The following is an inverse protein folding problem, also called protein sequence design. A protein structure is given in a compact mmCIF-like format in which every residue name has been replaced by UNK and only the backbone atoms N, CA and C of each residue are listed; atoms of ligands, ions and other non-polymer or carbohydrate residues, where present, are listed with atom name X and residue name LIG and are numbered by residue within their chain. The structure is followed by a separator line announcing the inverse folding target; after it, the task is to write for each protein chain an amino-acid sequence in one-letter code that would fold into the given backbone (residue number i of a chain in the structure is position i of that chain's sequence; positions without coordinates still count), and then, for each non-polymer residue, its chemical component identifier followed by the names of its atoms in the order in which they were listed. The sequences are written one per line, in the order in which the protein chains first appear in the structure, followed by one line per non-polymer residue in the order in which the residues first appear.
data_IF_332478680271
#
_entry.id   IF_332478680271
#
_cell.length_a   1.000
_cell.length_b   1.000
_cell.length_c   1.000
_cell.angle_alpha   90.00
_cell.angle_beta   90.00
_cell.angle_gamma   90.00
#
_symmetry.space_group_name_H-M   'P 1'
#
loop_
_entity.id
_entity.type
_entity.pdbx_description
1 polymer ?
#
# COMPACT_ATOMS: atom_id res chain seq x y z
N UNK A 1 -10.79 -21.43 3.70
CA UNK A 1 -10.95 -19.90 3.87
C UNK A 1 -11.44 -19.20 2.31
N UNK A 2 -11.95 -17.82 2.56
CA UNK A 2 -12.20 -17.17 1.70
C UNK A 2 -11.63 -15.43 1.99
N UNK A 3 -10.78 -15.25 0.96
CA UNK A 3 -10.33 -14.25 0.60
C UNK A 3 -10.97 -12.96 -0.20
N UNK A 4 -11.76 -12.14 0.22
CA UNK A 4 -12.55 -11.24 -0.29
C UNK A 4 -12.08 -9.94 -0.30
N UNK A 5 -12.23 -9.72 -2.05
CA UNK A 5 -11.91 -7.68 -2.53
C UNK A 5 -12.92 -6.99 -2.59
N UNK A 6 -12.65 -5.94 -2.29
CA UNK A 6 -13.99 -5.18 -2.66
C UNK A 6 -14.45 -4.61 -4.02
N UNK A 7 -12.50 -4.37 -4.91
CA UNK A 7 -13.21 -4.20 -6.10
C UNK A 7 -11.87 -4.73 -6.49
N UNK A 8 -12.28 -5.07 -7.95
CA UNK A 8 -11.02 -5.31 -8.80
C UNK A 8 -10.16 -4.06 -9.60
N UNK A 9 -10.32 -3.24 -9.22
CA UNK A 9 -9.64 -2.14 -9.85
C UNK A 9 -8.39 -1.55 -9.33
N UNK A 10 -7.30 -1.53 -9.43
CA UNK A 10 -5.55 -1.01 -9.30
C UNK A 10 -5.19 -0.23 -7.70
N UNK A 11 -4.30 -0.74 -7.49
CA UNK A 11 -4.01 0.39 -6.28
C UNK A 11 -3.06 -0.50 -4.67
N UNK A 12 -2.54 -0.12 -4.45
CA UNK A 12 -1.44 -0.63 -2.87
C UNK A 12 -2.18 -2.01 -2.43
N UNK A 13 -4.03 -1.35 -2.04
CA UNK A 13 -4.23 -2.48 -1.36
C UNK A 13 -4.35 -4.01 -2.40
N UNK A 14 -4.71 -3.61 -3.96
CA UNK A 14 -4.39 -5.35 -4.18
C UNK A 14 -2.89 -5.63 -4.74
N UNK A 15 -2.39 -4.68 -4.39
CA UNK A 15 -0.74 -5.56 -4.88
C UNK A 15 -0.95 -6.42 -3.49
N UNK A 16 -0.76 -5.61 -2.21
CA UNK A 16 -1.01 -6.40 -1.11
C UNK A 16 -1.86 -7.64 -1.09
N UNK A 17 -3.12 -7.71 -1.48
CA UNK A 17 -3.97 -8.87 -1.55
C UNK A 17 -3.44 -9.75 -2.50
N UNK A 18 -3.22 -9.72 -3.85
CA UNK A 18 -2.25 -10.34 -4.74
C UNK A 18 -1.24 -10.86 -3.54
N UNK A 19 -0.20 -10.17 -3.40
CA UNK A 19 1.25 -10.62 -2.47
C UNK A 19 0.61 -12.11 -1.65
N UNK A 20 -0.08 -11.28 -0.48
CA UNK A 20 -0.49 -12.45 0.05
C UNK A 20 -1.57 -13.61 -0.67
N UNK A 21 -2.42 -13.90 -1.55
CA UNK A 21 -2.79 -14.88 -2.32
C UNK A 21 -1.87 -15.51 -2.57
N UNK A 22 -0.68 -15.22 -3.57
CA UNK A 22 0.15 -16.20 -3.90
C UNK A 22 1.32 -16.85 -3.33
N UNK A 23 1.54 -16.39 -1.81
CA UNK A 23 2.24 -16.27 -0.83
C UNK A 23 1.57 -17.79 0.03
N UNK A 24 -0.13 -17.32 0.22
CA UNK A 24 -0.24 -18.39 1.16
C UNK A 24 0.00 -19.57 1.21
N UNK A 25 0.03 -20.79 2.11
CA UNK A 25 0.04 -22.12 2.45
C UNK A 25 -0.49 -22.73 1.72
N UNK A 26 -1.02 -23.11 0.61
CA UNK A 26 -1.53 -23.77 0.20
C UNK A 26 -2.32 -25.48 0.72
N UNK A 27 -1.15 -25.71 1.24
CA UNK A 27 -0.86 -27.44 1.62
C UNK A 27 -1.19 -26.84 3.35
N UNK A 28 -1.61 -26.13 3.87
CA UNK A 28 -2.46 -25.69 5.34
C UNK A 28 -4.13 -25.43 5.45
N UNK A 29 -4.09 -24.47 4.09
CA UNK A 29 -5.54 -23.96 3.71
C UNK A 29 -5.97 -24.45 2.53
N UNK A 30 -7.33 -24.66 2.10
CA UNK A 30 -8.02 -24.14 0.77
C UNK A 30 -8.41 -22.70 0.78
N UNK A 31 -7.63 -22.22 -0.29
CA UNK A 31 -7.33 -20.67 -0.49
C UNK A 31 -8.98 -20.39 -1.36
N UNK A 32 -9.88 -20.06 -1.34
CA UNK A 32 -10.58 -19.28 -2.61
C UNK A 32 -10.77 -17.69 -2.23
N UNK A 33 -10.65 -17.32 -3.31
CA UNK A 33 -10.47 -16.09 -4.10
C UNK A 33 -12.12 -15.10 -4.64
N UNK A 34 -12.49 -14.04 -3.81
CA UNK A 34 -13.38 -13.65 -4.74
C UNK A 34 -13.42 -12.08 -4.54
N UNK A 35 -14.18 -11.21 -5.70
CA UNK A 35 -14.17 -10.15 -5.93
C UNK A 35 -15.66 -9.19 -6.27
N UNK A 36 -15.78 -8.47 -5.19
CA UNK A 36 -17.19 -7.39 -4.91
C UNK A 36 -17.08 -7.01 -6.52
N UNK A 37 -16.17 -7.03 -7.51
CA UNK A 37 -16.75 -6.41 -8.80
C UNK A 37 -15.35 -6.71 -9.77
N UNK A 38 -15.75 -6.92 -11.12
CA UNK A 38 -14.87 -6.98 -12.19
C UNK A 38 -13.38 -6.12 -12.31
N UNK A 39 -12.46 -6.24 -12.90
CA UNK A 39 -11.44 -5.33 -13.06
C UNK A 39 -10.23 -6.01 -13.53
N UNK A 40 -9.41 -5.08 -13.39
CA UNK A 40 -8.01 -5.60 -14.31
C UNK A 40 -6.93 -6.39 -12.96
N UNK A 41 -7.04 -6.63 -11.85
CA UNK A 41 -6.54 -6.78 -10.56
C UNK A 41 -7.34 -8.41 -10.67
N UNK A 42 -8.45 -8.51 -11.12
CA UNK A 42 -8.70 -9.87 -10.78
C UNK A 42 -8.49 -10.68 -12.22
N UNK A 43 -8.48 -9.84 -13.39
CA UNK A 43 -7.39 -10.31 -14.44
C UNK A 43 -6.29 -10.82 -14.60
N UNK A 44 -5.88 -9.83 -13.72
CA UNK A 44 -4.39 -10.29 -13.26
C UNK A 44 -3.75 -11.08 -12.37
N UNK A 45 -4.97 -11.87 -11.56
CA UNK A 45 -4.42 -12.65 -10.49
C UNK A 45 -5.13 -13.75 -11.12
N UNK A 46 -6.00 -13.83 -12.41
CA UNK A 46 -6.31 -15.26 -13.03
C UNK A 46 -5.46 -15.22 -14.56
N UNK A 47 -4.56 -14.57 -14.95
CA UNK A 47 -3.38 -14.50 -15.60
C UNK A 47 -2.28 -15.35 -14.69
N UNK A 48 -2.26 -15.02 -13.29
CA UNK A 48 -1.28 -15.57 -12.37
C UNK A 48 -1.90 -17.13 -12.44
N UNK A 49 -2.70 -17.73 -12.77
CA UNK A 49 -3.15 -18.91 -12.49
C UNK A 49 -3.85 -18.92 -11.45
N UNK A 50 -4.63 -18.20 -10.77
CA UNK A 50 -5.19 -18.06 -9.69
C UNK A 50 -6.87 -18.20 -9.94
N UNK A 51 -7.45 -18.99 -9.05
CA UNK A 51 -9.05 -18.60 -9.86
C UNK A 51 -9.96 -17.98 -8.92
N UNK A 52 -10.85 -16.65 -9.61
CA UNK A 52 -10.99 -15.93 -8.39
C UNK A 52 -12.58 -15.79 -9.08
N UNK A 53 -13.06 -15.90 -8.61
CA UNK A 53 -14.84 -15.72 -8.30
C UNK A 53 -15.26 -14.12 -8.40
N UNK A 54 -16.52 -13.39 -9.17
CA UNK A 54 -16.71 -12.20 -9.13
C UNK A 54 -18.28 -12.44 -8.47
N UNK A 55 -18.70 -11.38 -7.73
CA UNK A 55 -19.87 -10.92 -7.84
C UNK A 55 -19.92 -9.61 -7.47
N UNK A 56 -20.59 -9.16 -9.20
CA UNK A 56 -20.54 -7.99 -9.66
C UNK A 56 -21.78 -7.31 -9.54
N UNK A 57 -22.30 -7.53 -8.16
CA UNK A 57 -23.52 -6.97 -7.75
C UNK A 57 -23.40 -5.19 -7.55
N UNK A 58 -24.51 -4.21 -8.14
CA UNK A 58 -24.24 -2.98 -7.51
C UNK A 58 -25.10 -2.55 -6.11
N UNK A 59 -26.26 -3.59 -5.99
CA UNK A 59 -26.73 -3.61 -4.86
C UNK A 59 -25.99 -4.38 -3.91
N UNK A 60 -26.23 -3.70 -2.26
CA UNK A 60 -25.05 -4.24 -1.78
C UNK A 60 -26.12 -5.43 -1.01
N UNK A 61 -27.45 -5.75 -0.71
CA UNK A 61 -28.15 -6.60 -0.29
C UNK A 61 -28.15 -8.03 -1.30
N UNK A 62 -28.21 -7.34 -2.27
CA UNK A 62 -27.62 -8.29 -3.27
C UNK A 62 -26.80 -9.46 -3.04
N UNK A 63 -25.66 -8.45 -2.73
CA UNK A 63 -24.26 -9.05 -2.56
C UNK A 63 -24.12 -10.09 -1.48
N UNK A 64 -24.94 -9.21 -0.53
CA UNK A 64 -24.45 -9.94 0.92
C UNK A 64 -25.50 -11.41 0.66
N UNK A 65 -26.49 -11.42 0.00
CA UNK A 65 -27.81 -12.62 -0.25
C UNK A 65 -26.54 -13.53 -1.02
N UNK A 66 -25.95 -13.32 -2.00
CA UNK A 66 -25.18 -14.23 -3.12
C UNK A 66 -23.80 -14.67 -2.40
N UNK A 67 -23.16 -13.67 -1.32
CA UNK A 67 -22.09 -13.80 -0.72
C UNK A 67 -22.12 -14.89 0.29
N UNK A 68 -23.51 -14.62 1.01
CA UNK A 68 -23.71 -15.53 1.66
C UNK A 68 -23.82 -17.27 1.23
N UNK A 69 -25.01 -17.39 0.60
CA UNK A 69 -24.94 -18.71 -0.32
C UNK A 69 -23.77 -19.25 -0.55
N UNK A 70 -22.48 -18.41 -1.25
CA UNK A 70 -21.49 -18.65 -1.18
C UNK A 70 -20.83 -19.60 -0.43
N UNK A 71 -20.24 -18.65 1.16
CA UNK A 71 -20.05 -18.64 2.25
C UNK A 71 -20.66 -20.27 2.46
N UNK A 72 -21.99 -20.04 2.26
CA UNK A 72 -22.80 -21.86 2.91
C UNK A 72 -22.61 -23.06 2.20
N UNK A 73 -22.52 -22.80 0.91
CA UNK A 73 -22.22 -23.33 -0.27
C UNK A 73 -20.80 -24.05 -0.54
N UNK A 74 -19.98 -23.56 -0.29
CA UNK A 74 -18.46 -23.71 -0.02
C UNK A 74 -17.64 -24.08 1.50
N UNK A 75 -18.67 -24.42 2.83
CA UNK A 75 -18.20 -24.60 3.92
C UNK A 75 -17.26 -23.77 4.48
N UNK A 76 -17.18 -22.21 4.25
CA UNK A 76 -16.19 -21.78 4.80
C UNK A 76 -15.97 -21.33 5.94
N UNK A 77 -15.04 -22.08 6.65
CA UNK A 77 -14.64 -21.59 7.63
C UNK A 77 -14.27 -19.84 8.36
N UNK A 78 -13.06 -19.23 7.45
CA UNK A 78 -12.82 -18.31 7.73
C UNK A 78 -12.74 -17.37 6.32
N UNK A 79 -13.60 -16.09 7.01
CA UNK A 79 -13.54 -15.37 5.80
C UNK A 79 -12.77 -13.81 6.14
N UNK A 80 -11.59 -13.90 5.18
CA UNK A 80 -11.03 -12.49 5.27
C UNK A 80 -11.39 -10.93 4.39
N UNK A 81 -11.57 -10.39 4.71
CA UNK A 81 -12.57 -9.01 3.83
C UNK A 81 -10.88 -8.08 3.42
N UNK A 82 -10.80 -7.40 2.71
CA UNK A 82 -9.90 -6.53 1.88
C UNK A 82 -10.71 -4.83 1.49
N UNK A 83 -10.66 -4.16 2.40
CA UNK A 83 -11.27 -2.39 1.78
C UNK A 83 -12.47 -2.52 2.50
N UNK A 84 -13.35 -1.12 2.54
CA UNK A 84 -14.41 -1.28 3.03
C UNK A 84 -15.54 -1.98 2.40
N UNK A 85 -15.85 -2.00 1.32
CA UNK A 85 -17.23 -2.70 0.68
C UNK A 85 -17.39 -4.25 1.56
N UNK A 86 -15.49 -4.98 1.12
CA UNK A 86 -15.95 -6.12 1.34
C UNK A 86 -16.00 -6.17 2.88
N UNK A 87 -15.14 -5.47 3.92
CA UNK A 87 -15.74 -5.08 5.05
C UNK A 87 -17.09 -5.27 5.51
N UNK A 88 -17.81 -4.15 4.54
CA UNK A 88 -19.32 -4.18 5.08
C UNK A 88 -20.20 -5.85 4.58
N UNK A 89 -20.26 -6.23 3.46
CA UNK A 89 -20.51 -6.92 3.04
C UNK A 89 -20.44 -8.41 3.43
N UNK A 90 -18.89 -8.64 3.73
CA UNK A 90 -18.46 -10.05 4.41
C UNK A 90 -18.88 -10.12 5.65
N UNK A 91 -19.37 -8.85 6.10
CA UNK A 91 -19.24 -8.95 7.65
C UNK A 91 -21.09 -9.65 7.81
N UNK A 92 -21.68 -8.67 6.91
CA UNK A 92 -23.26 -8.83 7.17
C UNK A 92 -23.34 -10.45 6.67
N UNK A 93 -22.79 -10.78 5.30
CA UNK A 93 -22.91 -12.38 4.70
C UNK A 93 -22.12 -13.31 5.58
N UNK A 94 -21.32 -13.09 6.46
CA UNK A 94 -20.80 -13.79 7.62
C UNK A 94 -21.49 -14.57 9.10
N UNK A 95 -22.17 -13.68 9.22
CA UNK A 95 -23.13 -13.21 10.20
C UNK A 95 -24.64 -13.82 10.04
N UNK A 96 -24.87 -13.68 8.50
CA UNK A 96 -25.96 -14.59 7.93
C UNK A 96 -25.64 -16.59 7.43
N UNK A 97 -24.15 -16.24 7.21
CA UNK A 97 -23.72 -18.14 7.13
C UNK A 97 -23.66 -18.43 8.22
N UNK A 98 -23.02 -17.78 9.27
CA UNK A 98 -22.93 -18.25 10.42
C UNK A 98 -21.18 -18.86 10.45
N UNK A 99 -20.38 -18.14 9.41
CA UNK A 99 -19.01 -18.17 9.36
C UNK A 99 -18.36 -18.82 10.28
N UNK A 100 -17.21 -19.57 10.85
CA UNK A 100 -16.75 -19.51 12.26
C UNK A 100 -16.15 -18.21 12.69
N UNK A 101 -15.30 -17.59 11.64
CA UNK A 101 -14.06 -16.69 12.00
C UNK A 101 -13.97 -15.64 10.68
N UNK A 102 -14.16 -14.13 11.08
CA UNK A 102 -14.64 -13.52 10.21
C UNK A 102 -13.09 -12.00 10.55
N UNK A 103 -12.33 -11.91 9.52
CA UNK A 103 -11.52 -11.01 9.28
C UNK A 103 -11.24 -9.55 8.41
N UNK A 104 -10.76 -8.52 8.89
CA UNK A 104 -10.63 -7.47 7.78
C UNK A 104 -9.22 -7.08 7.93
N UNK A 105 -8.90 -6.78 7.00
CA UNK A 105 -7.45 -6.04 6.85
C UNK A 105 -7.77 -3.98 6.29
N UNK A 106 -7.83 -3.56 7.02
CA UNK A 106 -7.68 -1.63 6.68
C UNK A 106 -6.89 -1.28 5.61
N UNK A 107 -6.91 -1.11 4.37
CA UNK A 107 -5.67 -0.78 3.49
C UNK A 107 -5.87 0.73 3.21
N UNK A 108 -7.13 1.63 3.90
CA UNK A 108 -6.67 3.08 3.59
C UNK A 108 -6.79 3.88 4.38
N UNK A 109 -5.82 4.93 4.76
CA UNK A 109 -6.16 6.23 5.24
C UNK A 109 -7.16 7.03 4.90
N UNK A 110 -8.01 6.65 4.06
CA UNK A 110 -9.32 7.67 3.34
C UNK A 110 -10.16 7.93 4.56
N UNK A 111 -10.66 9.77 4.05
CA UNK A 111 -11.72 9.96 5.01
C UNK A 111 -12.84 9.55 4.70
N UNK A 112 -13.88 9.17 5.96
CA UNK A 112 -15.50 8.57 5.38
C UNK A 112 -16.51 9.53 5.71
N UNK A 113 -17.36 9.33 5.18
CA UNK A 113 -18.38 9.70 5.47
C UNK A 113 -18.68 9.27 7.35
N UNK A 114 -19.67 10.26 7.67
CA UNK A 114 -20.36 9.95 8.96
C UNK A 114 -21.25 8.64 8.81
N UNK A 115 -22.17 8.37 7.92
CA UNK A 115 -22.57 7.15 7.79
C UNK A 115 -21.93 5.60 7.35
N UNK A 116 -20.80 5.78 6.81
CA UNK A 116 -19.46 5.30 6.38
C UNK A 116 -19.03 4.30 7.77
N UNK A 117 -18.55 5.79 8.56
CA UNK A 117 -18.14 5.34 9.92
C UNK A 117 -18.89 4.39 10.89
N UNK A 118 -20.33 5.30 10.78
CA UNK A 118 -21.51 4.56 11.77
C UNK A 118 -21.62 2.85 11.23
N UNK A 119 -21.71 3.09 9.67
CA UNK A 119 -21.76 1.42 9.33
C UNK A 119 -20.69 0.39 9.91
N UNK A 120 -19.49 1.44 9.72
CA UNK A 120 -18.50 0.36 9.88
C UNK A 120 -18.35 0.17 11.50
N UNK A 121 -18.63 0.66 12.48
CA UNK A 121 -18.63 1.02 13.71
C UNK A 121 -19.46 -0.35 14.46
N UNK A 122 -20.73 -0.14 13.81
CA UNK A 122 -21.84 -1.32 13.82
C UNK A 122 -21.08 -3.02 13.47
N UNK A 123 -20.63 -2.71 12.81
CA UNK A 123 -20.23 -3.97 12.30
C UNK A 123 -18.92 -4.56 12.80
N UNK A 124 -18.03 -3.78 13.52
CA UNK A 124 -16.63 -4.04 14.00
C UNK A 124 -16.38 -5.06 14.35
N UNK A 125 -17.79 -4.98 15.64
CA UNK A 125 -18.04 -5.82 16.93
C UNK A 125 -18.02 -7.52 16.18
N UNK A 126 -18.19 -7.68 15.14
CA UNK A 126 -18.55 -9.07 14.58
C UNK A 126 -17.15 -9.51 14.12
N UNK A 127 -16.76 -8.91 13.70
CA UNK A 127 -15.08 -9.20 13.47
C UNK A 127 -14.22 -9.93 14.55
N UNK A 128 -13.53 -11.05 14.45
CA UNK A 128 -13.06 -11.65 15.58
C UNK A 128 -10.92 -10.72 15.53
N UNK A 129 -10.98 -10.13 14.26
CA UNK A 129 -9.49 -9.86 14.42
C UNK A 129 -9.60 -8.71 13.28
N UNK A 130 -9.02 -7.25 13.23
CA UNK A 130 -9.06 -6.44 12.19
C UNK A 130 -7.34 -6.27 12.46
N UNK A 131 -6.80 -6.03 10.96
CA UNK A 131 -5.49 -6.05 10.78
C UNK A 131 -5.40 -4.64 10.29
N UNK A 132 -4.69 -4.13 10.47
CA UNK A 132 -3.97 -2.52 9.72
C UNK A 132 -2.50 -2.55 9.73
N UNK A 133 -1.82 -1.85 8.62
CA UNK A 133 -0.82 -1.88 8.52
C UNK A 133 0.24 -0.59 9.12
N UNK A 134 -0.09 0.09 10.21
CA UNK A 134 0.51 0.95 10.77
C UNK A 134 0.07 1.20 12.01
N UNK A 135 0.52 1.60 13.30
CA UNK A 135 0.05 1.97 14.31
C UNK A 135 -0.95 3.51 14.04
N UNK A 136 -0.65 4.20 13.19
CA UNK A 136 -1.25 5.41 12.24
C UNK A 136 -2.72 4.94 12.25
N UNK A 137 -2.73 3.96 11.38
CA UNK A 137 -4.07 3.43 10.89
C UNK A 137 -5.09 2.71 12.15
N UNK A 138 -4.39 1.92 13.01
CA UNK A 138 -4.98 1.28 14.31
C UNK A 138 -5.33 2.78 14.71
N UNK A 139 -4.58 3.78 15.46
CA UNK A 139 -5.15 4.93 16.23
C UNK A 139 -6.73 5.65 15.41
N UNK A 140 -6.45 5.86 14.05
CA UNK A 140 -7.67 6.26 13.31
C UNK A 140 -8.89 5.34 13.36
N UNK A 141 -9.05 4.03 13.04
CA UNK A 141 -9.78 2.91 13.03
C UNK A 141 -10.20 3.36 15.18
N UNK A 142 -9.30 3.32 15.98
CA UNK A 142 -9.94 3.21 17.35
C UNK A 142 -10.54 4.90 17.57
N UNK A 143 -10.00 6.16 16.92
CA UNK A 143 -10.72 7.23 17.05
C UNK A 143 -12.39 7.23 15.76
N UNK A 144 -12.54 6.20 15.37
CA UNK A 144 -13.79 6.31 14.18
C UNK A 144 -14.25 5.15 15.64
N UNK A 145 -14.45 4.79 16.84
CA UNK A 145 -15.41 4.24 17.08
C UNK A 145 -15.28 2.67 16.90
N UNK A 146 -14.40 1.94 16.14
CA UNK A 146 -14.76 0.72 15.53
C UNK A 146 -13.92 0.19 16.68
N UNK A 147 -14.56 -1.38 17.16
CA UNK A 147 -14.25 -1.93 18.20
C UNK A 147 -14.18 -3.27 17.75
N UNK A 148 -13.31 -4.09 17.51
CA UNK A 148 -13.16 -5.57 16.78
C UNK A 148 -12.66 -6.42 18.34
N UNK A 149 -12.73 -7.75 18.12
CA UNK A 149 -12.38 -8.62 19.75
C UNK A 149 -10.76 -8.14 19.98
N UNK A 150 -10.48 -8.20 18.31
CA UNK A 150 -8.94 -7.95 18.52
C UNK A 150 -8.05 -7.18 17.08
N UNK A 151 -7.02 -6.35 17.70
CA UNK A 151 -6.07 -5.56 16.22
C UNK A 151 -4.96 -5.49 16.23
N UNK A 152 -4.37 -5.72 14.74
CA UNK A 152 -2.91 -6.41 15.01
C UNK A 152 -2.34 -5.52 13.68
N UNK A 153 -1.38 -4.86 14.44
CA UNK A 153 -0.50 -3.67 13.43
C UNK A 153 -0.19 -4.90 12.44
N UNK A 154 -0.17 -4.61 11.45
CA UNK A 154 0.51 -5.80 10.16
C UNK A 154 1.43 -5.14 9.46
N UNK A 155 2.61 -4.42 8.93
CA UNK A 155 2.59 -3.42 7.77
C UNK A 155 2.31 -4.25 6.44
N UNK A 156 2.65 -4.00 5.59
CA UNK A 156 2.50 -4.65 4.04
C UNK A 156 3.89 -4.39 3.86
N UNK A 157 4.08 -5.96 3.02
CA UNK A 157 5.49 -6.84 2.87
C UNK A 157 5.39 -6.14 1.27
N UNK A 158 6.52 -5.68 0.56
CA UNK A 158 7.15 -6.03 -0.33
C UNK A 158 7.79 -7.35 -1.26
N UNK A 159 7.46 -7.95 -2.43
CA UNK A 159 7.82 -8.98 -2.65
C UNK A 159 9.47 -8.88 -3.52
N UNK A 160 10.62 -9.23 -2.75
CA UNK A 160 11.82 -8.48 -2.88
C UNK A 160 12.24 -9.19 -4.28
N UNK A 161 11.71 -10.99 -4.43
CA UNK A 161 12.41 -11.15 -5.26
C UNK A 161 11.88 -10.84 -7.12
N UNK A 162 10.81 -10.06 -7.04
CA UNK A 162 10.09 -9.08 -8.17
C UNK A 162 11.17 -7.95 -8.64
N UNK A 163 11.69 -7.31 -7.10
CA UNK A 163 12.67 -6.31 -7.72
C UNK A 163 14.02 -6.54 -7.37
N UNK A 164 14.05 -7.71 -7.01
CA UNK A 164 15.69 -8.50 -7.60
C UNK A 164 15.80 -8.82 -9.12
N UNK A 165 14.77 -9.17 -9.60
CA UNK A 165 15.04 -9.10 -11.02
C UNK A 165 15.90 -8.51 -12.26
N UNK A 166 16.57 -8.60 -13.21
CA UNK A 166 17.54 -8.25 -13.91
C UNK A 166 16.88 -7.18 -14.24
N UNK A 167 17.33 -5.68 -14.74
CA UNK A 167 16.32 -4.37 -15.81
C UNK A 167 16.88 -4.94 -17.29
N UNK A 168 15.78 -5.95 -17.64
CA UNK A 168 15.58 -6.57 -18.38
C UNK A 168 14.32 -5.24 -19.76
N UNK A 169 15.39 -4.43 -20.05
CA UNK A 169 15.65 -3.63 -21.05
C UNK A 169 14.17 -2.53 -20.52
N UNK A 170 13.98 -2.11 -19.17
CA UNK A 170 13.02 -1.11 -19.04
C UNK A 170 13.53 0.59 -20.20
N UNK A 171 12.68 0.91 -20.91
CA UNK A 171 12.62 2.11 -22.02
C UNK A 171 12.30 3.70 -21.58
N UNK A 172 12.23 3.20 -20.35
CA UNK A 172 11.89 4.49 -19.59
C UNK A 172 12.10 6.04 -20.15
N UNK A 173 13.66 5.98 -20.07
CA UNK A 173 14.52 7.24 -20.08
C UNK A 173 14.70 7.12 -21.88
N UNK A 174 14.64 6.43 -22.51
CA UNK A 174 14.50 6.18 -24.08
C UNK A 174 13.26 6.59 -24.53
N UNK A 175 11.86 6.03 -24.37
CA UNK A 175 10.74 6.42 -24.51
C UNK A 175 10.42 7.93 -24.33
N UNK A 176 10.91 8.48 -23.39
CA UNK A 176 10.99 9.94 -22.89
C UNK A 176 11.96 10.63 -23.10
N UNK A 177 13.24 10.28 -24.25
CA UNK A 177 13.96 11.20 -24.31
C UNK A 177 14.75 11.51 -23.07
N UNK A 178 14.74 11.05 -21.86
CA UNK A 178 14.98 11.44 -21.30
C UNK A 178 16.80 11.19 -20.76
N UNK A 179 18.22 12.16 -20.76
CA UNK A 179 19.38 11.50 -21.09
C UNK A 179 19.87 10.67 -19.80
N UNK A 180 20.36 9.74 -20.33
CA UNK A 180 20.93 8.78 -19.43
C UNK A 180 21.90 9.10 -17.99
N UNK A 181 22.33 10.40 -18.17
CA UNK A 181 23.20 11.05 -17.15
C UNK A 181 22.00 11.63 -16.27
N UNK A 182 21.26 12.23 -16.82
CA UNK A 182 20.25 12.91 -16.24
C UNK A 182 19.63 12.13 -14.56
N UNK A 183 19.70 13.65 -13.81
CA UNK A 183 19.01 13.02 -12.24
C UNK A 183 17.70 12.48 -12.72
N UNK A 184 16.83 11.20 -11.96
CA UNK A 184 15.29 11.32 -12.21
C UNK A 184 14.47 11.29 -10.98
N UNK A 185 14.07 11.93 -10.92
CA UNK A 185 12.94 12.03 -9.72
C UNK A 185 11.79 11.01 -10.27
N UNK A 186 11.26 10.39 -9.47
CA UNK A 186 9.93 9.31 -9.84
C UNK A 186 9.09 9.32 -8.60
N UNK A 187 7.52 9.39 -9.19
CA UNK A 187 6.14 9.32 -8.37
C UNK A 187 5.67 8.13 -9.02
N UNK A 188 5.14 7.19 -8.13
CA UNK A 188 4.97 5.90 -8.15
C UNK A 188 3.68 5.81 -7.67
N UNK A 189 2.25 6.12 -8.58
CA UNK A 189 1.15 6.29 -7.70
C UNK A 189 -0.05 6.97 -8.70
N UNK A 190 -1.44 6.46 -7.85
CA UNK A 190 -2.38 6.67 -8.46
C UNK A 190 -2.40 8.37 -8.51
N UNK A 191 -3.38 8.77 -9.36
CA UNK A 191 -3.41 10.42 -9.29
C UNK A 191 -4.27 10.96 -8.94
N UNK A 192 -4.25 10.84 -7.40
CA UNK A 192 -5.15 11.12 -6.79
C UNK A 192 -5.14 12.48 -5.69
N UNK A 193 -5.58 13.49 -5.05
CA UNK A 193 -5.37 14.42 -4.72
C UNK A 193 -4.73 14.54 -2.99
N UNK A 194 -4.95 12.80 -2.30
CA UNK A 194 -3.98 12.76 -1.21
C UNK A 194 -2.82 12.08 -1.49
N UNK A 195 -2.48 12.00 -2.89
CA UNK A 195 -0.95 11.42 -3.41
C UNK A 195 -0.29 13.16 -3.79
N UNK A 196 -0.67 13.73 -3.66
CA UNK A 196 -0.15 15.26 -3.78
C UNK A 196 1.13 15.53 -4.51
N UNK A 197 0.74 14.74 -5.82
CA UNK A 197 1.97 14.98 -6.91
C UNK A 197 1.88 15.98 -7.13
N UNK A 198 0.89 17.15 -7.31
CA UNK A 198 1.21 18.71 -7.62
C UNK A 198 2.10 19.81 -6.82
N UNK A 199 2.25 19.46 -5.18
CA UNK A 199 3.46 20.10 -4.66
C UNK A 199 4.86 19.62 -5.05
N UNK A 200 4.96 18.44 -5.41
CA UNK A 200 6.29 18.46 -6.37
C UNK A 200 6.00 19.01 -7.74
N UNK A 201 5.03 19.24 -8.67
CA UNK A 201 5.11 19.84 -9.58
C UNK A 201 5.35 21.53 -9.02
N UNK A 202 5.10 22.01 -8.68
CA UNK A 202 4.88 23.46 -7.91
C UNK A 202 6.60 23.52 -7.49
N UNK A 203 7.01 22.27 -7.07
CA UNK A 203 8.42 22.12 -6.53
C UNK A 203 10.11 22.36 -7.73
N UNK A 204 8.95 22.01 -9.07
CA UNK A 204 10.10 21.84 -10.24
C UNK A 204 10.50 22.54 -10.31
N UNK A 205 10.27 24.06 -10.23
CA UNK A 205 11.20 25.10 -10.44
C UNK A 205 12.17 25.57 -9.68
N UNK A 206 12.31 25.42 -8.22
CA UNK A 206 13.34 25.38 -7.32
C UNK A 206 14.23 24.24 -7.68
N UNK A 207 13.84 22.52 -7.63
CA UNK A 207 14.71 21.82 -7.81
C UNK A 207 15.57 22.20 -9.47
N UNK A 208 14.92 22.59 -10.21
CA UNK A 208 15.72 22.57 -11.73
C UNK A 208 16.73 24.23 -11.23
N UNK A 209 16.42 25.57 -10.58
CA UNK A 209 17.34 26.12 -9.89
C UNK A 209 18.64 25.63 -9.38
N UNK A 210 18.51 24.22 -8.50
CA UNK A 210 19.89 24.24 -7.64
C UNK A 210 19.76 22.39 -8.34
N UNK A 211 19.24 21.93 -9.22
CA UNK A 211 20.27 20.73 -9.84
C UNK A 211 19.62 20.92 -11.23
N UNK A 212 19.76 21.60 -12.42
CA UNK A 212 19.03 21.50 -13.77
C UNK A 212 19.25 20.66 -14.67
N UNK A 213 19.68 19.66 -14.32
CA UNK A 213 19.88 18.44 -15.36
C UNK A 213 18.36 17.39 -14.73
N UNK A 214 17.85 17.80 -13.76
CA UNK A 214 16.68 17.09 -12.82
C UNK A 214 15.66 17.03 -14.02
N UNK A 215 15.20 15.15 -14.14
CA UNK A 215 13.38 15.11 -14.56
C UNK A 215 12.88 15.05 -13.61
N UNK A 216 11.72 15.11 -13.70
CA UNK A 216 10.25 14.43 -13.20
C UNK A 216 9.70 13.40 -13.81
N UNK A 217 9.64 12.48 -13.84
CA UNK A 217 8.58 10.97 -14.12
C UNK A 217 7.32 10.69 -13.11
N UNK A 218 6.28 11.07 -13.59
CA UNK A 218 5.10 10.97 -12.85
C UNK A 218 4.21 9.65 -13.42
N UNK A 219 4.46 8.43 -12.61
CA UNK A 219 3.91 7.55 -13.16
C UNK A 219 2.34 6.70 -12.61
N UNK A 220 1.50 6.51 -13.58
CA UNK A 220 0.22 6.33 -12.99
C UNK A 220 -1.37 7.24 -13.10
N UNK A 221 -2.39 7.04 -13.39
CA UNK A 221 -3.30 7.19 -13.60
C UNK A 221 -4.67 8.07 -12.35
N UNK A 222 -5.65 8.31 -12.25
CA UNK A 222 -6.51 8.84 -11.34
C UNK A 222 -7.55 10.05 -12.22
N UNK A 223 -8.10 10.35 -10.99
CA UNK A 223 -9.04 11.89 -11.46
C UNK A 223 -8.47 12.88 -11.32
N UNK A 224 -7.16 13.66 -10.91
CA UNK A 224 -6.58 14.31 -10.73
C UNK A 224 -5.23 14.44 -12.26
N UNK A 225 -5.23 13.39 -13.11
CA UNK A 225 -4.67 13.52 -14.54
C UNK A 225 -4.49 14.79 -15.11
N UNK A 226 -6.18 15.80 -15.38
CA UNK A 226 -6.26 16.57 -16.21
C UNK A 226 -5.52 17.73 -15.93
N UNK A 227 -6.02 18.00 -14.64
CA UNK A 227 -5.42 19.01 -13.42
C UNK A 227 -3.44 19.11 -13.51
N UNK A 228 -3.20 18.00 -13.23
CA UNK A 228 -1.60 17.72 -13.12
C UNK A 228 -0.92 18.19 -14.23
N UNK A 229 -1.62 17.50 -15.29
CA UNK A 229 -1.27 18.38 -16.88
C UNK A 229 -1.12 19.30 -17.06
N UNK A 230 -2.02 20.42 -16.92
CA UNK A 230 -2.70 21.71 -16.85
C UNK A 230 -1.49 22.31 -16.11
N UNK A 231 -1.34 22.16 -14.43
CA UNK A 231 -0.17 22.86 -13.75
C UNK A 231 0.74 22.55 -14.44
N UNK A 232 1.38 21.47 -14.98
CA UNK A 232 2.63 20.93 -15.46
C UNK A 232 3.07 22.13 -16.19
N UNK A 233 1.91 21.88 -17.16
CA UNK A 233 2.32 22.78 -18.95
C UNK A 233 1.90 24.41 -18.21
N UNK A 234 1.61 24.70 -17.05
CA UNK A 234 1.31 25.91 -17.11
C UNK A 234 2.58 26.83 -16.26
N UNK A 235 3.70 25.69 -16.48
CA UNK A 235 5.06 26.45 -15.77
C UNK A 235 6.00 27.04 -16.80
N UNK A 236 6.62 27.34 -16.73
CA UNK A 236 8.01 28.00 -18.06
C UNK A 236 8.06 26.85 -18.56
N UNK A 237 8.19 27.15 -19.79
CA UNK A 237 8.69 25.64 -21.06
C UNK A 237 9.94 25.26 -20.28
N UNK A 238 11.11 25.66 -19.84
CA UNK A 238 12.47 24.95 -19.63
C UNK A 238 11.88 23.85 -18.86
N UNK A 239 10.96 24.57 -17.49
CA UNK A 239 10.09 23.31 -16.87
C UNK A 239 9.52 22.54 -17.06
N UNK A 240 8.38 23.18 -17.51
CA UNK A 240 7.25 21.94 -18.70
C UNK A 240 7.92 20.69 -18.99
N UNK A 241 8.91 20.84 -19.83
CA UNK A 241 9.66 20.10 -20.78
C UNK A 241 10.42 19.17 -19.80
N UNK A 242 10.46 19.37 -18.17
CA UNK A 242 11.19 18.15 -17.81
C UNK A 242 10.38 17.60 -17.10
N UNK A 243 9.01 17.84 -17.20
CA UNK A 243 8.03 16.92 -16.62
C UNK A 243 7.51 15.86 -17.67
N UNK A 244 7.44 14.63 -17.31
CA UNK A 244 6.99 13.42 -17.87
C UNK A 244 5.74 12.61 -17.64
N UNK A 245 4.60 12.06 -17.93
CA UNK A 245 3.33 11.72 -17.75
C UNK A 245 3.68 10.26 -18.33
N UNK A 246 3.62 9.16 -17.73
CA UNK A 246 3.98 8.19 -18.38
C UNK A 246 2.12 7.03 -18.60
N UNK A 247 1.64 7.46 -18.22
CA UNK A 247 0.30 6.81 -17.46
C UNK A 247 0.53 6.04 -16.75
N UNK A 248 -0.52 4.94 -16.64
CA UNK A 248 -0.60 3.89 -16.02
C UNK A 248 0.72 2.79 -16.69
N UNK A 249 1.70 1.81 -15.59
CA UNK A 249 2.52 1.01 -16.60
C UNK A 249 2.29 -0.10 -15.22
N UNK A 250 2.56 -1.57 -16.04
CA UNK A 250 2.32 -2.66 -15.12
C UNK A 250 4.44 -3.42 -15.16
N UNK A 251 5.22 -2.47 -15.87
CA UNK A 251 6.60 -2.86 -15.54
C UNK A 251 7.38 -1.77 -14.00
N UNK A 252 6.35 -1.92 -13.20
CA UNK A 252 6.43 -0.78 -12.19
C UNK A 252 8.01 -1.72 -11.35
N UNK A 253 8.22 -2.52 -11.55
CA UNK A 253 9.71 -2.75 -10.76
C UNK A 253 10.87 -2.56 -11.70
N UNK A 254 10.73 -2.45 -13.27
CA UNK A 254 11.85 -1.90 -14.45
C UNK A 254 11.90 -0.38 -14.07
N UNK A 255 10.50 0.35 -14.54
CA UNK A 255 10.39 1.89 -14.00
C UNK A 255 11.23 1.91 -12.61
N UNK A 256 10.71 1.91 -11.65
CA UNK A 256 11.60 1.47 -10.69
C UNK A 256 13.12 1.98 -9.74
N UNK A 257 13.65 0.72 -11.02
CA UNK A 257 14.71 0.73 -11.54
C UNK A 257 15.65 1.53 -12.15
N UNK A 258 15.19 2.73 -12.72
CA UNK A 258 15.24 3.82 -13.87
C UNK A 258 15.53 4.98 -12.93
N UNK A 259 14.63 5.13 -11.84
CA UNK A 259 14.49 6.09 -11.00
C UNK A 259 15.57 6.36 -10.51
N UNK A 260 16.27 7.53 -10.16
CA UNK A 260 17.29 7.99 -9.09
C UNK A 260 17.05 8.03 -7.65
N UNK A 261 16.05 8.76 -7.38
CA UNK A 261 15.23 9.31 -6.44
C UNK A 261 14.01 9.15 -6.48
N UNK A 262 13.39 8.39 -5.21
CA UNK A 262 11.65 8.31 -5.45
C UNK A 262 10.77 9.11 -4.61
N UNK A 263 9.74 9.80 -4.80
CA UNK A 263 9.08 10.81 -4.35
C UNK A 263 7.95 10.55 -4.25
N UNK A 264 7.23 10.74 -2.85
CA UNK A 264 6.10 10.23 -2.65
C UNK A 264 5.60 11.44 -1.20
N UNK A 265 4.94 12.48 -2.23
CA UNK A 265 4.73 13.77 -1.68
C UNK A 265 3.35 13.56 -0.85
N UNK A 266 2.84 12.60 -0.37
CA UNK A 266 1.32 12.28 0.04
C UNK A 266 0.90 12.88 0.97
N UNK A 267 -0.11 13.65 1.02
CA UNK A 267 -0.75 14.83 2.18
C UNK A 267 -1.71 13.55 2.94
N UNK A 268 -1.79 12.36 2.50
CA UNK A 268 -2.16 11.42 3.49
C UNK A 268 -2.06 9.98 2.94
N UNK A 269 -1.97 9.10 4.18
CA UNK A 269 -1.00 7.47 3.27
C UNK A 269 -1.18 6.51 4.77
N UNK A 270 -1.78 5.22 4.63
CA UNK A 270 -2.05 5.02 5.23
C UNK A 270 -0.24 3.86 5.66
N UNK A 271 0.36 3.76 4.58
CA UNK A 271 1.90 3.29 4.62
C UNK A 271 2.85 3.41 3.46
N UNK A 272 2.25 3.59 2.28
CA UNK A 272 2.96 3.84 1.50
C UNK A 272 3.98 2.50 0.03
N UNK A 273 3.52 1.63 0.01
CA UNK A 273 3.98 0.69 -0.50
C UNK A 273 5.08 1.14 -1.44
N UNK A 274 4.84 1.42 -2.65
CA UNK A 274 5.65 2.33 -3.60
C UNK A 274 6.93 2.70 -2.55
N UNK A 275 6.82 3.21 -1.31
CA UNK A 275 8.41 3.65 -0.80
C UNK A 275 8.98 1.79 -0.50
N UNK A 276 8.15 1.29 -0.37
CA UNK A 276 8.99 0.10 -0.28
C UNK A 276 9.41 -1.03 -1.38
N UNK A 277 8.44 -0.52 -2.52
CA UNK A 277 8.89 -0.97 -3.66
C UNK A 277 10.08 -0.19 -4.07
N UNK A 278 10.56 1.18 -4.14
CA UNK A 278 11.82 1.76 -4.11
C UNK A 278 13.28 1.88 -3.33
N UNK A 279 12.23 1.34 -2.07
CA UNK A 279 13.86 0.78 -1.15
C UNK A 279 14.23 -0.67 -1.58
N UNK A 280 13.36 -1.78 -1.85
CA UNK A 280 13.78 -3.03 -2.53
C UNK A 280 14.55 -2.96 -3.81
N UNK A 281 14.65 -1.64 -4.69
CA UNK A 281 15.44 -1.42 -5.47
C UNK A 281 16.64 -0.58 -5.06
N UNK A 282 17.04 -0.12 -3.81
CA UNK A 282 17.93 0.88 -3.88
C UNK A 282 17.84 2.10 -3.88
N UNK A 283 16.48 2.37 -4.27
CA UNK A 283 16.45 4.20 -4.34
C UNK A 283 16.27 4.64 -3.13
N UNK A 284 16.94 6.05 -2.96
CA UNK A 284 16.33 6.87 -1.77
C UNK A 284 15.35 7.47 -2.02
N UNK A 285 14.70 7.45 -0.87
CA UNK A 285 12.95 7.86 -0.89
C UNK A 285 13.03 8.94 -0.26
N UNK A 286 12.42 10.27 -0.97
CA UNK A 286 11.43 11.64 -0.47
C UNK A 286 10.65 11.49 -0.25
N UNK A 287 9.60 11.89 1.11
CA UNK A 287 8.28 11.59 1.50
C UNK A 287 7.70 12.27 2.45
N UNK A 288 6.71 12.79 2.46
CA UNK A 288 5.88 13.51 3.43
C UNK A 288 5.86 12.97 4.50
N UNK A 289 6.00 13.24 6.10
CA UNK A 289 5.94 12.64 7.34
C UNK A 289 4.50 12.63 7.58
N UNK A 290 3.68 11.81 6.95
CA UNK A 290 2.13 11.34 6.99
C UNK A 290 1.67 10.20 7.44
N UNK A 291 0.75 9.53 8.26
CA UNK A 291 0.26 8.63 8.22
C UNK A 291 1.22 7.75 8.72
N UNK A 292 1.39 6.28 7.95
CA UNK A 292 2.79 5.44 8.38
C UNK A 292 4.04 5.87 7.95
N UNK A 293 4.04 6.76 6.96
CA UNK A 293 5.46 6.87 6.78
C UNK A 293 6.27 6.29 7.26
N UNK A 294 6.45 7.50 8.19
CA UNK A 294 7.42 7.43 9.75
C UNK A 294 7.64 6.69 10.15
N UNK A 295 6.74 5.24 9.77
CA UNK A 295 7.06 3.97 10.66
C UNK A 295 7.52 3.39 9.64
N UNK A 296 8.28 3.29 8.41
CA UNK A 296 8.84 2.86 7.10
C UNK A 296 10.33 3.52 7.42
N UNK A 297 10.33 4.91 7.12
CA UNK A 297 11.37 5.41 6.87
C UNK A 297 11.92 6.08 8.28
N UNK A 298 13.24 6.08 8.27
CA UNK A 298 14.10 6.87 9.26
C UNK A 298 14.80 7.69 9.10
N UNK A 299 14.30 9.20 8.96
CA UNK A 299 14.58 10.24 8.57
C UNK A 299 16.57 10.76 8.42
N UNK A 300 16.75 11.08 7.27
CA UNK A 300 18.30 10.90 7.66
C UNK A 300 19.03 9.47 6.98
N UNK A 301 18.86 8.45 7.38
CA UNK A 301 19.05 7.12 7.05
C UNK A 301 18.70 6.43 5.70
N UNK A 302 17.49 5.64 5.46
CA UNK A 302 17.24 5.31 4.76
C UNK A 302 16.17 6.17 3.83
N UNK A 303 16.03 7.48 4.08
CA UNK A 303 15.61 8.12 3.05
C UNK A 303 15.06 10.25 3.53
N UNK A 304 14.77 10.54 2.91
CA UNK A 304 14.31 11.90 3.70
C UNK A 304 12.54 12.19 4.05
N UNK A 305 12.61 12.50 5.09
CA UNK A 305 10.96 13.22 5.38
C UNK A 305 10.83 14.64 5.28
N UNK A 306 9.83 15.19 4.60
CA UNK A 306 9.17 16.52 4.51
C UNK A 306 8.18 16.70 5.37
N UNK A 307 7.76 17.80 5.73
CA UNK A 307 6.27 18.22 6.04
C UNK A 307 5.22 18.22 4.51
N UNK A 308 4.24 17.39 5.19
CA UNK A 308 3.20 17.50 3.60
C UNK A 308 2.73 18.83 3.33
N UNK A 309 2.51 19.15 2.05
CA UNK A 309 2.15 20.12 1.56
C UNK A 309 2.76 21.63 1.76
N UNK A 310 4.45 20.82 1.54
CA UNK A 310 5.42 21.82 1.45
C UNK A 310 6.13 21.50 -0.10
N UNK A 311 6.26 22.01 -0.64
CA UNK A 311 6.82 22.27 -2.24
C UNK A 311 8.47 22.91 -1.86
N UNK A 312 8.85 23.89 -0.85
CA UNK A 312 9.86 24.36 -0.94
C UNK A 312 10.66 22.70 -0.05
N UNK A 313 10.40 22.48 1.38
CA UNK A 313 11.19 21.48 1.72
C UNK A 313 11.10 20.22 0.81
N UNK A 314 10.58 20.13 0.00
CA UNK A 314 10.56 19.12 -0.93
C UNK A 314 11.22 19.04 -1.79
N UNK A 315 11.68 20.36 -2.73
CA UNK A 315 12.58 20.78 -3.53
C UNK A 315 13.80 20.88 -2.84
N UNK A 316 14.38 21.10 -1.58
CA UNK A 316 15.02 20.95 -0.81
C UNK A 316 15.82 19.78 -0.81
N UNK A 317 15.13 18.63 -0.30
CA UNK A 317 15.37 17.45 0.02
C UNK A 317 15.79 16.90 -1.36
N UNK A 318 14.91 16.94 -2.19
CA UNK A 318 15.00 16.60 -3.64
C UNK A 318 16.50 16.80 -4.30
N UNK A 319 17.01 18.38 -4.32
CA UNK A 319 17.67 18.69 -4.72
C UNK A 319 18.94 18.29 -4.01
N UNK A 320 19.04 18.08 -3.30
CA UNK A 320 20.15 16.94 -2.13
C UNK A 320 20.38 15.78 -2.56
N UNK A 321 19.46 15.03 -3.02
CA UNK A 321 19.56 13.88 -3.74
C UNK A 321 20.16 13.84 -4.96
N UNK A 322 19.41 14.90 -5.34
CA UNK A 322 19.72 14.82 -7.06
C UNK A 322 21.26 15.20 -7.33
N UNK A 323 21.76 16.07 -6.32
CA UNK A 323 23.63 16.38 -6.59
C UNK A 323 24.16 15.40 -5.78
N UNK A 324 23.43 14.12 -5.24
CA UNK A 324 24.71 13.50 -4.23
C UNK A 324 24.55 12.10 -4.59
N UNK A 325 24.88 11.90 -5.57
CA UNK A 325 25.32 10.19 -6.01
C UNK A 325 25.83 9.19 -5.10
N UNK A 326 26.61 9.87 -3.86
CA UNK A 326 27.13 8.92 -2.98
C UNK A 326 26.01 8.76 -1.32
N UNK A 327 25.38 10.08 -1.73
CA UNK A 327 24.26 9.67 -0.60
C UNK A 327 22.78 8.98 -1.36
N UNK A 328 22.56 9.06 -2.37
CA UNK A 328 21.89 8.17 -3.02
C UNK A 328 21.86 6.85 -2.95
N UNK A 329 23.45 6.63 -2.93
CA UNK A 329 23.54 4.99 -2.92
C UNK A 329 23.52 4.85 -1.69
N UNK A 330 24.21 5.56 -0.18
CA UNK A 330 24.19 4.69 0.78
C UNK A 330 22.63 4.89 1.55
N UNK A 331 21.90 5.95 1.29
CA UNK A 331 20.66 5.80 1.65
C UNK A 331 19.89 4.67 0.66
N UNK A 332 20.21 4.21 -0.23
CA UNK A 332 19.01 3.47 -1.05
C UNK A 332 19.87 1.73 -0.68
N UNK A 333 21.52 1.44 -0.31
CA UNK A 333 21.24 0.30 0.43
C UNK A 333 20.75 0.44 2.02
N UNK A 334 20.94 1.36 2.93
CA UNK A 334 20.43 1.53 3.76
C UNK A 334 18.44 0.97 3.91
N UNK A 335 18.02 1.62 3.19
CA UNK A 335 16.34 1.45 2.43
C UNK A 335 16.21 0.31 2.20
N UNK A 336 17.59 -0.65 1.35
CA UNK A 336 17.13 -2.17 1.28
C UNK A 336 16.81 -3.25 2.30
N UNK A 337 17.97 -2.81 3.18
CA UNK A 337 18.36 -3.71 4.22
C UNK A 337 17.24 -3.50 5.38
N UNK A 338 16.75 -2.04 5.32
CA UNK A 338 15.01 -2.05 5.78
C UNK A 338 14.49 -2.88 5.63
N UNK A 339 13.57 -2.42 4.44
CA UNK A 339 12.62 -3.66 3.40
C UNK A 339 12.96 -5.10 4.08
N UNK A 340 14.31 -5.78 3.56
CA UNK A 340 14.68 -7.01 4.17
C UNK A 340 14.47 -7.37 5.43
N UNK A 341 14.78 -6.23 6.37
CA UNK A 341 14.76 -7.01 7.90
C UNK A 341 13.31 -6.47 8.40
N UNK A 342 12.65 -5.44 7.36
CA UNK A 342 11.09 -5.48 8.34
C UNK A 342 9.82 -5.61 7.82
N UNK A 343 9.82 -5.45 6.24
CA UNK A 343 8.69 -5.49 5.35
C UNK A 343 8.96 -6.66 3.88
N UNK A 344 9.46 -7.47 4.45
CA UNK A 344 9.18 -8.75 3.29
C UNK A 344 7.96 -9.01 3.26
N UNK A 345 7.53 -9.50 2.04
CA UNK A 345 5.99 -10.31 1.80
C UNK A 345 5.88 -11.41 2.34
N UNK A 346 6.88 -11.87 2.77
CA UNK A 346 7.02 -13.92 3.01
C UNK A 346 6.86 -13.56 4.59
N UNK A 347 7.34 -12.48 5.31
CA UNK A 347 7.25 -12.08 6.73
C UNK A 347 5.84 -11.56 7.14
N UNK A 348 5.28 -10.98 6.16
CA UNK A 348 4.11 -9.95 6.04
C UNK A 348 2.93 -11.43 6.09
N UNK A 349 3.17 -12.49 5.49
CA UNK A 349 2.24 -13.50 5.10
C UNK A 349 2.38 -14.85 6.48
N UNK A 350 3.18 -14.57 6.57
CA UNK A 350 3.79 -15.37 7.97
C UNK A 350 2.82 -15.26 9.10
N UNK A 351 3.10 -13.75 9.57
CA UNK A 351 2.32 -13.12 10.55
C UNK A 351 0.84 -13.22 10.35
N UNK A 352 0.31 -13.16 8.86
CA UNK A 352 -0.82 -13.27 8.99
C UNK A 352 -1.58 -14.90 8.94
N UNK A 353 -1.02 -15.55 8.64
CA UNK A 353 -1.03 -17.50 8.79
C UNK A 353 -0.83 -17.18 10.26
N UNK A 354 0.25 -17.18 11.03
CA UNK A 354 -0.25 -17.14 12.73
C UNK A 354 -1.37 -16.53 13.30
N UNK A 355 -2.12 -15.39 12.63
CA UNK A 355 -3.35 -14.87 13.02
C UNK A 355 -4.27 -16.05 12.33
N UNK A 356 -4.18 -16.52 11.52
CA UNK A 356 -5.69 -17.43 11.09
C UNK A 356 -5.55 -18.43 12.05
N UNK A 357 -4.45 -19.54 12.13
CA UNK A 357 -4.37 -20.33 13.04
C UNK A 357 -4.77 -19.73 14.42
N UNK A 358 -4.39 -19.29 14.70
CA UNK A 358 -5.20 -18.61 16.22
C UNK A 358 -6.42 -18.27 16.41
N UNK A 359 -7.24 -17.81 15.69
CA UNK A 359 -8.40 -17.36 15.23
C UNK A 359 -9.35 -19.15 15.03
N UNK A 360 -8.54 -19.74 14.37
CA UNK A 360 -9.58 -21.14 14.10
C UNK A 360 -9.37 -21.93 14.98
N UNK A 361 -8.38 -21.88 15.87
CA UNK A 361 -8.07 -22.43 16.86
C UNK A 361 -9.10 -21.93 17.99
N UNK A 362 -9.58 -20.63 18.09
CA UNK A 362 -10.39 -19.62 19.15
C UNK A 362 -12.00 -20.45 19.01
N UNK A 363 -12.15 -20.38 17.35
CA UNK A 363 -13.59 -20.69 16.64
C UNK A 363 -13.73 -21.96 17.24
N UNK A 364 -12.63 -23.33 17.23
CA UNK A 364 -12.57 -24.65 17.41
C UNK A 364 -12.83 -25.38 16.04
N UNK A 365 -12.75 -24.77 14.96
CA UNK A 365 -12.06 -24.80 13.71
C UNK A 365 -11.27 -25.63 13.57
N UNK A 366 -10.01 -25.36 14.32
CA UNK A 366 -8.59 -26.30 14.43
C UNK A 366 -8.76 -26.93 15.82
N UNK A 367 -7.74 -27.80 15.70
CA UNK A 367 -7.09 -28.60 17.12
C UNK A 367 -6.28 -27.28 17.91
N UNK A 368 -5.93 -27.52 19.25
CA UNK A 368 -5.04 -26.46 19.91
C UNK A 368 -3.54 -27.04 19.84
N UNK A 369 -3.13 -28.48 19.05
CA UNK A 369 -2.03 -28.64 18.63
C UNK A 369 -1.54 -28.16 17.65
N UNK A 370 -2.45 -27.20 16.16
CA UNK A 370 -2.08 -26.52 15.51
C UNK A 370 -1.79 -25.34 15.40
N UNK A 371 -1.77 -24.70 16.79
CA UNK A 371 -1.31 -23.46 16.62
C UNK A 371 0.19 -23.22 16.52
N UNK A 372 0.54 -22.02 16.10
CA UNK A 372 1.79 -21.75 16.19
C UNK A 372 2.86 -21.72 17.13
N UNK A 373 4.04 -22.02 17.29
CA UNK A 373 4.43 -21.42 18.50
C UNK A 373 4.74 -20.41 18.56
N UNK A 374 4.15 -19.36 19.17
CA UNK A 374 4.04 -18.18 19.58
C UNK A 374 5.43 -17.17 19.54
N UNK A 375 5.31 -16.68 18.70
CA UNK A 375 6.92 -15.41 18.29
C UNK A 375 6.03 -14.23 18.62
N UNK A 376 6.20 -13.50 19.97
CA UNK A 376 5.42 -12.43 20.38
C UNK A 376 5.21 -11.48 19.00
N UNK A 377 4.12 -11.45 18.84
CA UNK A 377 3.19 -10.21 18.21
C UNK A 377 3.37 -9.20 19.65
N UNK A 378 4.21 -7.85 19.01
CA UNK A 378 4.20 -6.70 19.79
C UNK A 378 2.78 -6.17 20.14
N UNK A 379 2.43 -6.52 21.57
CA UNK A 379 1.01 -6.15 21.75
C UNK A 379 1.96 -4.64 22.88
N UNK A 380 2.14 -3.60 21.77
CA UNK A 380 2.78 -2.39 23.10
C UNK A 380 1.70 -2.12 23.77
N UNK A 381 1.66 -1.73 25.10
CA UNK A 381 1.08 -1.12 25.79
C UNK A 381 1.53 0.31 25.63
N UNK A 382 0.43 1.54 25.45
CA UNK A 382 0.61 2.48 25.50
C UNK A 382 1.39 3.30 26.11
N UNK A 383 2.55 3.73 25.93
CA UNK A 383 3.40 4.25 26.53
C UNK A 383 4.34 5.09 25.66
N UNK A 384 4.30 6.62 26.00
CA UNK A 384 4.58 7.51 25.08
C UNK A 384 6.53 7.92 24.80
N UNK A 385 6.07 7.93 23.27
CA UNK A 385 7.54 8.56 23.39
C UNK A 385 7.09 9.85 22.28
N UNK A 386 7.67 10.92 23.19
CA UNK A 386 7.53 12.33 22.98
C UNK A 386 8.71 12.09 21.85
N UNK A 387 8.94 12.22 20.88
CA UNK A 387 9.93 12.92 19.90
C UNK A 387 10.14 14.10 19.76
N UNK A 388 10.94 14.92 21.03
CA UNK A 388 11.88 16.14 20.58
C UNK A 388 12.53 16.29 19.74
N UNK A 389 12.22 17.05 18.57
CA UNK A 389 12.64 17.48 17.27
C UNK A 389 13.69 18.40 17.67
N UNK A 390 15.39 17.98 18.11
CA UNK A 390 16.27 19.45 18.21
C UNK A 390 16.26 20.09 16.94
N UNK A 391 16.18 21.87 17.30
CA UNK A 391 16.32 22.81 16.58
C UNK A 391 18.04 22.51 15.59
N UNK A 392 17.45 23.04 14.13
CA UNK A 392 18.43 23.27 13.25
C UNK A 392 20.04 23.27 13.40
#
# INVERSE_FOLDING_TARGET
MLQLLATGGNGGAQESYTGLLLRLDRSAYEVRALSLSSGSAVQRLRRLGLEVAVIDEADDDAAVRELTAYLVRNEIDLLHAHMYRAEVIGARAAVAAGTAVVMATVHSSRVRSAEDVAALAALTPVMDRLIVPSASILAKVRAEGRGAASFSVIPNGVDLARFDLPLTACALRREFGIPGGAPLLGVVARLEPEKGQRYLIEAMPAILRGAPETWLVIVGEGSQEAELKSLAGSLPQPVASRIVFTGRREDVAAVTGEIDVAVLPSVREAQGISILEAMARRKPVVASAVGGIPEVLTNGLDGLLVPPADPVALAEACIRLACSPDLRARMGEAGRATVEARFSLDAMVRHIEEIYDEELVRAGALPPSAAPRLVHVIDQPAGRAVLEIPPL
#
